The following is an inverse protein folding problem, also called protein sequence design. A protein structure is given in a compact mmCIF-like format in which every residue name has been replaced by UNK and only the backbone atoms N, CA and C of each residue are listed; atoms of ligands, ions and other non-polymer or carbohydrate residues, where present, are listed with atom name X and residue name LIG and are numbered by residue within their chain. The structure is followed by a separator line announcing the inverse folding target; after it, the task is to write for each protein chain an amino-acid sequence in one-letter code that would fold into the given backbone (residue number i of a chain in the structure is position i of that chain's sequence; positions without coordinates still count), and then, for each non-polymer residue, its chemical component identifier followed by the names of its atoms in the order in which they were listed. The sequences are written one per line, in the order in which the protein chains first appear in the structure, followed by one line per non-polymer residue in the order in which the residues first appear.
data_IF_007023162566
#
_entry.id   IF_007023162566
#
_cell.length_a   1.000
_cell.length_b   1.000
_cell.length_c   1.000
_cell.angle_alpha   90.00
_cell.angle_beta   90.00
_cell.angle_gamma   90.00
#
_symmetry.space_group_name_H-M   'P 1'
#
loop_
_entity.id
_entity.type
_entity.pdbx_description
1 polymer ?
#
# COMPACT_ATOMS: atom_id res chain seq x y z
N UNK A 1 14.66 14.50 10.28
CA UNK A 1 13.97 14.17 10.75
C UNK A 1 13.21 13.18 9.59
N UNK A 2 13.39 11.85 9.59
CA UNK A 2 12.89 10.48 8.87
C UNK A 2 11.80 10.24 8.61
N UNK A 3 11.87 9.77 7.76
CA UNK A 3 10.29 9.36 7.25
C UNK A 3 10.63 7.47 7.52
N UNK A 4 9.07 6.86 7.46
CA UNK A 4 9.39 5.68 7.79
C UNK A 4 9.90 5.16 7.09
N UNK A 5 11.17 4.08 6.73
CA UNK A 5 11.53 3.04 5.60
C UNK A 5 10.34 2.41 5.16
N UNK A 6 9.33 1.92 5.51
CA UNK A 6 8.91 0.95 4.54
C UNK A 6 7.94 1.06 4.03
N UNK A 7 7.26 1.19 2.26
CA UNK A 7 6.71 1.74 1.45
C UNK A 7 5.35 1.55 1.95
N UNK A 8 5.23 0.05 3.17
CA UNK A 8 3.81 -0.21 3.60
C UNK A 8 3.11 0.83 4.63
N UNK A 9 4.66 1.02 5.57
CA UNK A 9 4.94 2.10 6.28
C UNK A 9 3.85 3.98 5.85
N UNK A 10 4.74 4.35 4.96
CA UNK A 10 4.23 5.82 3.92
C UNK A 10 2.82 5.11 3.33
N UNK A 11 2.54 4.10 2.80
CA UNK A 11 1.40 4.19 2.02
C UNK A 11 0.14 4.12 3.00
N UNK A 12 0.32 3.52 4.42
CA UNK A 12 -0.55 3.63 5.01
C UNK A 12 -0.95 5.52 5.47
N UNK A 13 0.31 5.76 6.31
CA UNK A 13 0.43 7.11 5.87
C UNK A 13 -0.26 8.31 5.14
N UNK A 14 -0.10 7.59 4.10
CA UNK A 14 -0.86 8.67 2.55
C UNK A 14 -2.42 8.51 2.63
N UNK A 15 -2.95 7.40 3.13
CA UNK A 15 -4.30 6.72 3.57
C UNK A 15 -4.99 7.31 4.82
N UNK A 16 -4.24 8.06 5.53
CA UNK A 16 -5.12 9.29 6.72
C UNK A 16 -4.80 10.12 6.36
N UNK A 17 -6.51 10.54 6.25
CA UNK A 17 -6.88 12.26 6.25
C UNK A 17 -6.67 12.50 7.88
N UNK A 18 -5.73 13.88 7.77
CA UNK A 18 -5.36 14.38 8.72
C UNK A 18 -6.31 15.40 9.44
N UNK A 19 -7.57 15.59 8.86
CA UNK A 19 -8.92 16.92 9.22
C UNK A 19 -9.33 16.51 9.38
N UNK A 20 -10.14 14.84 9.33
CA UNK A 20 -11.30 14.25 9.28
C UNK A 20 -10.53 13.30 10.77
N UNK A 21 -9.39 13.58 10.78
CA UNK A 21 -8.86 12.05 12.11
C UNK A 21 -8.99 11.20 11.54
N UNK A 22 -8.85 10.50 10.55
CA UNK A 22 -9.29 8.84 9.83
C UNK A 22 -8.75 8.36 8.62
N UNK A 23 -8.68 7.48 8.73
CA UNK A 23 -8.41 6.95 7.11
C UNK A 23 -9.15 6.77 6.66
N UNK A 24 -9.32 7.24 5.14
CA UNK A 24 -10.36 7.79 4.08
C UNK A 24 -9.77 6.69 2.52
N UNK A 25 -9.89 5.68 2.20
CA UNK A 25 -9.94 4.35 1.58
C UNK A 25 -10.76 3.55 1.77
N UNK A 26 -11.42 3.01 0.53
CA UNK A 26 -12.71 2.18 0.75
C UNK A 26 -12.73 1.05 1.16
N UNK A 27 -12.05 0.36 2.41
CA UNK A 27 -11.55 -1.26 2.51
C UNK A 27 -10.22 -1.71 1.41
N UNK A 28 -9.97 -0.91 0.59
CA UNK A 28 -9.30 -1.62 -0.37
C UNK A 28 -7.69 -1.51 0.06
N UNK A 29 -7.78 -0.71 1.37
CA UNK A 29 -6.05 -0.26 1.21
C UNK A 29 -5.04 -1.40 2.09
N UNK A 30 -5.80 -2.62 2.49
CA UNK A 30 -4.65 -3.83 2.41
C UNK A 30 -4.67 -4.50 1.54
N UNK A 31 -5.03 -4.85 0.45
CA UNK A 31 -4.43 -4.71 -1.13
C UNK A 31 -3.64 -3.83 -1.29
N UNK A 32 -3.57 -2.24 -1.40
CA UNK A 32 -2.22 -1.44 -1.63
C UNK A 32 -1.29 -1.64 -0.52
N UNK A 33 -1.60 -2.10 0.45
CA UNK A 33 -0.38 -2.90 1.65
C UNK A 33 0.14 -3.72 1.06
N UNK A 34 -0.54 -5.06 0.80
CA UNK A 34 0.02 -5.84 0.47
C UNK A 34 1.33 -5.68 -1.18
N UNK A 35 -0.07 -4.83 -1.94
CA UNK A 35 1.16 -4.61 -3.17
C UNK A 35 2.39 -3.59 -2.62
N UNK A 36 2.34 -2.36 -1.71
CA UNK A 36 3.54 -2.50 -1.04
C UNK A 36 4.54 -2.89 -0.55
N UNK A 37 4.40 -4.26 0.14
CA UNK A 37 5.48 -5.37 0.74
C UNK A 37 5.64 -6.01 -0.68
N UNK A 38 4.88 -6.35 -1.33
CA UNK A 38 5.36 -7.49 -2.97
C UNK A 38 6.63 -6.00 -3.55
N UNK A 39 6.40 -4.84 -3.88
CA UNK A 39 7.20 -4.39 -4.28
C UNK A 39 8.30 -3.78 -3.92
N UNK A 40 8.51 -4.10 -2.64
CA UNK A 40 9.81 -3.89 -1.82
C UNK A 40 10.19 -4.54 -1.98
N UNK A 41 9.91 -6.35 -1.56
CA UNK A 41 10.39 -7.63 -2.30
C UNK A 41 10.77 -7.97 -3.18
N UNK A 42 10.26 -7.11 -4.16
CA UNK A 42 10.66 -7.60 -6.01
C UNK A 42 11.92 -6.49 -5.96
N UNK A 43 11.77 -4.76 -5.09
CA UNK A 43 13.17 -4.16 -5.35
C UNK A 43 14.22 -4.97 -4.59
N UNK A 44 14.18 -5.20 -3.45
CA UNK A 44 15.34 -5.96 -2.54
C UNK A 44 15.54 -7.75 -3.36
N UNK A 45 15.12 -8.00 -4.39
CA UNK A 45 15.36 -9.30 -5.27
C UNK A 45 15.03 -10.46 -4.89
N UNK A 46 14.18 -10.11 -3.54
CA UNK A 46 13.55 -11.31 -2.52
C UNK A 46 12.10 -11.89 -3.77
N UNK A 47 11.75 -11.29 -4.14
CA UNK A 47 11.05 -12.03 -5.37
C UNK A 47 11.26 -11.82 -6.90
N UNK A 48 11.56 -12.64 -8.03
CA UNK A 48 11.31 -12.41 -9.23
C UNK A 48 9.82 -13.16 -10.02
N UNK A 49 9.91 -12.48 -10.92
CA UNK A 49 8.54 -12.89 -11.89
C UNK A 49 8.85 -14.07 -13.02
N UNK A 50 8.36 -15.01 -13.05
CA UNK A 50 8.52 -15.87 -14.06
C UNK A 50 7.02 -16.29 -14.65
N UNK A 51 6.66 -15.42 -16.06
CA UNK A 51 5.51 -15.49 -16.64
C UNK A 51 4.19 -15.29 -15.77
N UNK A 52 4.36 -13.96 -15.21
CA UNK A 52 3.33 -13.64 -14.07
C UNK A 52 3.26 -14.41 -12.97
N UNK A 53 3.80 -15.45 -12.38
CA UNK A 53 3.87 -15.88 -11.08
C UNK A 53 5.31 -15.66 -10.69
N UNK A 54 4.75 -15.30 -9.47
CA UNK A 54 5.68 -15.08 -7.97
C UNK A 54 6.40 -15.97 -7.63
N UNK A 55 8.25 -15.41 -7.96
CA UNK A 55 8.99 -16.58 -7.08
C UNK A 55 9.65 -16.00 -6.09
N UNK A 56 9.98 -16.77 -5.09
CA UNK A 56 10.71 -16.49 -3.69
C UNK A 56 12.12 -16.70 -4.02
N UNK A 57 13.22 -15.63 -3.80
CA UNK A 57 14.98 -15.93 -3.88
C UNK A 57 15.12 -15.71 -2.57
N UNK A 58 15.94 -16.40 -2.31
CA UNK A 58 16.57 -16.41 -0.66
C UNK A 58 17.83 -15.22 -0.62
N UNK A 59 17.32 -13.89 0.13
CA UNK A 59 17.85 -12.91 0.15
C UNK A 59 17.82 -12.42 1.75
N UNK A 60 18.45 -11.73 2.29
CA UNK A 60 18.54 -11.18 3.88
C UNK A 60 17.66 -9.88 3.52
N UNK A 61 16.52 -10.00 4.61
CA UNK A 61 15.77 -8.97 4.69
C UNK A 61 15.57 -8.23 5.90
N UNK A 62 15.64 -7.68 6.12
CA UNK A 62 16.35 -7.13 7.42
C UNK A 62 14.67 -6.46 8.48
N UNK A 63 13.41 -6.38 7.43
CA UNK A 63 12.29 -6.00 7.94
C UNK A 63 11.45 -7.11 8.26
N UNK A 64 11.29 -8.00 9.26
CA UNK A 64 10.05 -9.04 9.70
C UNK A 64 9.11 -8.95 9.23
N UNK A 65 8.26 -7.73 8.81
CA UNK A 65 6.96 -7.90 7.68
C UNK A 65 7.20 -8.60 6.51
N UNK A 66 8.39 -8.06 5.92
CA UNK A 66 8.92 -8.59 4.60
C UNK A 66 8.91 -10.00 4.65
N UNK A 67 9.74 -10.38 5.98
CA UNK A 67 10.45 -12.05 6.12
C UNK A 67 8.99 -12.64 6.02
N UNK A 68 7.67 -12.02 7.00
CA UNK A 68 6.68 -12.90 6.92
C UNK A 68 5.75 -13.37 5.25
N UNK A 69 6.18 -12.30 4.31
CA UNK A 69 5.48 -12.16 3.39
C UNK A 69 6.32 -13.26 2.95
N UNK A 70 7.52 -13.21 2.52
CA UNK A 70 8.33 -13.85 1.76
C UNK A 70 8.32 -15.26 1.95
N UNK A 71 8.19 -15.71 3.52
CA UNK A 71 7.91 -17.06 4.42
C UNK A 71 6.21 -17.44 3.44
N UNK A 72 5.30 -17.02 4.02
CA UNK A 72 3.79 -17.19 3.31
C UNK A 72 3.99 -17.34 1.70
N UNK A 73 4.88 -16.75 1.14
CA UNK A 73 4.81 -17.14 -0.57
C UNK A 73 5.88 -18.46 -0.60
N UNK A 74 6.87 -18.24 0.06
CA UNK A 74 7.73 -19.57 0.27
C UNK A 74 7.01 -21.04 0.96
N UNK A 75 6.33 -21.19 1.29
CA UNK A 75 5.62 -22.31 2.00
C UNK A 75 4.10 -22.60 1.26
N UNK A 76 4.06 -21.51 0.03
CA UNK A 76 2.61 -22.14 -0.70
C UNK A 76 2.73 -23.46 -1.57
N UNK A 77 1.52 -24.26 -1.35
CA UNK A 77 1.50 -25.53 -2.23
C UNK A 77 2.08 -26.02 -3.72
N UNK A 78 1.67 -24.90 -3.98
CA UNK A 78 1.69 -24.27 -5.36
C UNK A 78 2.05 -22.63 -5.77
N UNK A 79 2.63 -22.82 -6.87
CA UNK A 79 3.07 -21.27 -8.02
C UNK A 79 1.61 -20.62 -7.91
N UNK A 80 1.63 -19.48 -7.77
CA UNK A 80 0.78 -18.29 -7.64
C UNK A 80 1.24 -16.99 -8.39
N UNK A 81 0.14 -16.37 -9.22
CA UNK A 81 0.10 -15.60 -9.87
C UNK A 81 -0.37 -13.42 -8.96
N UNK A 82 0.63 -12.78 -9.12
CA UNK A 82 0.97 -11.85 -8.57
C UNK A 82 -0.22 -11.06 -8.13
N UNK A 83 -1.76 -10.79 -8.78
CA UNK A 83 -2.82 -10.51 -8.34
C UNK A 83 -3.74 -11.27 -7.48
N UNK A 84 -3.23 -12.62 -7.29
CA UNK A 84 -3.51 -13.76 -5.72
C UNK A 84 -2.30 -13.40 -4.99
N UNK A 85 -1.07 -12.85 -4.80
CA UNK A 85 -0.56 -12.10 -3.51
C UNK A 85 -1.35 -10.79 -3.12
N UNK A 86 -1.34 -9.88 -4.00
CA UNK A 86 -1.93 -8.87 -3.64
C UNK A 86 -3.28 -8.54 -3.19
N UNK A 87 -3.97 -9.68 -3.12
CA UNK A 87 -5.29 -10.70 -2.63
C UNK A 87 -5.03 -10.52 -1.59
N UNK A 88 -4.24 -11.44 -1.19
CA UNK A 88 -4.01 -12.23 0.05
C UNK A 88 -3.92 -11.75 1.31
N UNK A 89 -4.40 -12.63 2.13
CA UNK A 89 -4.32 -11.91 3.61
C UNK A 89 -3.80 -10.54 3.81
N UNK A 90 -5.26 -9.92 3.13
CA UNK A 90 -5.04 -8.05 3.16
C UNK A 90 -5.50 -7.61 3.94
N UNK A 91 -6.41 -8.26 4.87
CA UNK A 91 -6.81 -7.61 6.77
C UNK A 91 -5.74 -8.14 7.72
N UNK A 92 -4.96 -9.11 7.57
CA UNK A 92 -3.61 -9.03 8.98
C UNK A 92 -2.60 -8.47 8.26
N UNK A 93 -2.64 -7.72 6.95
CA UNK A 93 -1.40 -7.06 6.69
C UNK A 93 -1.86 -5.36 6.58
N UNK A 94 -2.99 -5.26 6.60
CA UNK A 94 -3.73 -3.86 7.35
C UNK A 94 -3.38 -4.05 8.87
N UNK A 95 -3.83 -4.88 9.63
CA UNK A 95 -3.54 -5.31 11.10
C UNK A 95 -2.42 -5.03 11.69
N UNK A 96 -1.13 -6.13 10.61
CA UNK A 96 0.14 -5.54 11.26
C UNK A 96 0.86 -3.97 11.02
N UNK A 97 0.65 -3.56 9.53
CA UNK A 97 1.08 -2.22 9.65
C UNK A 97 0.77 -0.99 10.20
N UNK A 98 -0.69 -1.66 10.81
CA UNK A 98 -1.51 -0.41 11.91
C UNK A 98 -0.57 -0.84 13.38
N UNK A 99 -0.26 -1.87 13.75
CA UNK A 99 0.13 -2.49 14.80
C UNK A 99 2.16 -1.50 14.95
N UNK A 100 2.61 -1.83 13.90
CA UNK A 100 3.82 -1.07 14.01
C UNK A 100 3.82 0.18 14.07
N UNK A 101 3.04 0.88 13.37
CA UNK A 101 3.12 2.13 13.05
C UNK A 101 2.91 2.60 15.08
N UNK A 102 1.90 2.31 15.25
CA UNK A 102 1.72 1.94 17.08
C UNK A 102 3.02 2.08 17.77
N UNK A 103 3.91 1.27 17.50
CA UNK A 103 5.34 0.63 18.42
C UNK A 103 5.99 2.01 17.42
N UNK A 104 6.33 2.14 16.90
CA UNK A 104 6.52 2.73 16.22
C UNK A 104 6.81 4.71 16.68
N UNK A 105 5.70 5.01 17.21
CA UNK A 105 5.31 6.07 17.36
C UNK A 105 4.75 6.82 16.64
N UNK A 106 4.06 6.65 15.13
CA UNK A 106 4.20 7.36 14.59
C UNK A 106 2.04 7.67 14.24
N UNK A 107 1.78 6.37 14.75
CA UNK A 107 0.07 6.94 15.58
C UNK A 107 0.10 6.46 16.70
N UNK A 108 -1.32 6.45 17.21
CA UNK A 108 -1.74 6.33 18.13
C UNK A 108 -3.38 5.71 17.54
N UNK A 109 -3.52 4.09 18.49
CA UNK A 109 -5.14 3.85 18.85
C UNK A 109 -6.27 3.78 19.81
N UNK A 110 -7.45 4.66 19.35
CA UNK A 110 -8.41 4.78 20.83
C UNK A 110 -9.62 3.85 20.20
N UNK A 111 -9.68 2.88 21.47
CA UNK A 111 -11.17 1.83 21.45
C UNK A 111 -12.29 2.82 21.84
N UNK A 112 -13.18 3.16 21.21
CA UNK A 112 -15.04 3.85 21.68
C UNK A 112 -15.77 3.24 21.09
N UNK A 113 -16.58 3.45 21.61
CA UNK A 113 -18.02 2.70 20.58
C UNK A 113 -18.93 3.76 20.38
N UNK A 114 -19.13 3.20 18.78
CA UNK A 114 -20.91 3.92 18.74
C UNK A 114 -21.95 3.53 19.84
N UNK A 115 -22.68 4.48 19.74
CA UNK A 115 -24.17 4.15 20.30
C UNK A 115 -23.89 3.85 21.86
N UNK A 116 -22.48 3.22 22.13
CA UNK A 116 -22.52 2.93 23.35
C UNK A 116 -22.16 1.35 23.56
N UNK A 117 -22.15 0.56 21.98
CA UNK A 117 -22.36 -0.69 21.69
C UNK A 117 -21.30 -1.18 20.89
N UNK A 118 -21.31 -0.74 19.64
CA UNK A 118 -20.40 -1.08 18.86
C UNK A 118 -19.10 -0.54 18.88
N UNK A 119 -18.33 -1.48 19.36
CA UNK A 119 -16.70 -1.48 19.29
C UNK A 119 -16.42 -0.67 18.18
N UNK A 120 -15.07 0.31 18.23
CA UNK A 120 -14.94 0.55 17.09
C UNK A 120 -12.71 1.15 17.40
N UNK A 121 -12.67 1.63 15.92
CA UNK A 121 -10.91 1.86 16.73
C UNK A 121 -10.74 3.41 15.85
N UNK A 122 -10.33 4.27 16.65
CA UNK A 122 -10.05 5.74 15.90
C UNK A 122 -9.06 5.75 15.84
N UNK A 123 -7.65 6.21 14.69
CA UNK A 123 -6.74 6.30 14.90
C UNK A 123 -6.48 7.25 14.67
N UNK A 124 -5.03 8.14 14.91
CA UNK A 124 -4.91 9.45 15.57
C UNK A 124 -3.65 9.43 14.69
N UNK A 125 -3.16 10.12 13.82
CA UNK A 125 -1.90 10.38 13.42
C UNK A 125 -0.89 11.21 14.34
N UNK A 126 -0.10 10.88 14.69
CA UNK A 126 1.13 11.54 15.84
C UNK A 126 2.16 12.84 15.32
N UNK A 127 2.32 11.72 14.40
CA UNK A 127 3.59 13.18 13.21
C UNK A 127 2.83 13.89 11.98
N UNK A 128 1.93 14.54 12.52
CA UNK A 128 1.33 14.96 11.07
C UNK A 128 2.10 15.35 9.90
N UNK A 129 3.55 16.10 10.54
CA UNK A 129 4.24 16.93 9.62
C UNK A 129 4.89 15.43 8.45
N UNK A 130 4.76 14.31 9.08
CA UNK A 130 5.23 12.93 7.98
C UNK A 130 4.26 13.30 6.87
N UNK A 131 2.90 13.09 7.13
CA UNK A 131 2.17 12.76 6.45
C UNK A 131 2.32 14.13 5.30
N UNK A 132 2.55 15.47 5.39
CA UNK A 132 2.82 16.86 4.46
C UNK A 132 3.39 16.23 3.78
N UNK A 133 5.11 15.83 4.36
CA UNK A 133 6.45 15.06 3.58
C UNK A 133 5.79 14.08 2.61
N UNK A 134 5.21 13.20 2.94
CA UNK A 134 4.47 12.30 1.94
C UNK A 134 3.79 12.40 0.67
N UNK A 135 2.60 13.17 1.01
CA UNK A 135 2.05 13.84 0.21
C UNK A 135 2.95 15.11 -1.05
N UNK A 136 4.06 15.61 -0.40
CA UNK A 136 5.03 16.41 -1.27
C UNK A 136 5.89 15.30 -2.42
N UNK A 137 5.65 14.51 -1.57
CA UNK A 137 6.69 13.09 -1.95
C UNK A 137 6.16 12.97 -3.78
N UNK A 138 4.85 12.24 -3.41
CA UNK A 138 4.27 12.01 -4.50
C UNK A 138 3.76 12.98 -5.36
N UNK A 139 3.36 13.95 -4.65
CA UNK A 139 3.19 15.35 -6.00
C UNK A 139 4.21 15.68 -6.83
N UNK A 140 5.88 15.78 -5.79
CA UNK A 140 6.72 16.03 -6.76
C UNK A 140 6.61 14.81 -7.64
N UNK A 141 7.49 13.29 -7.26
CA UNK A 141 7.12 12.13 -8.31
C UNK A 141 5.72 12.13 -9.55
N UNK A 142 5.08 12.93 -9.68
CA UNK A 142 4.33 12.59 -10.06
C UNK A 142 3.96 14.27 -11.25
N UNK A 143 4.84 15.38 -11.04
CA UNK A 143 5.07 16.12 -11.36
C UNK A 143 6.17 15.63 -12.74
N UNK A 144 7.34 14.85 -12.52
CA UNK A 144 7.96 14.84 -13.92
C UNK A 144 9.28 14.13 -13.27
N UNK A 145 10.09 14.44 -14.07
CA UNK A 145 11.97 14.21 -13.41
C UNK A 145 12.46 13.38 -13.32
N UNK A 146 13.88 12.82 -13.35
CA UNK A 146 14.12 11.79 -12.04
C UNK A 146 13.42 12.03 -10.94
N UNK A 147 13.29 10.44 -10.13
CA UNK A 147 13.31 10.11 -9.11
C UNK A 147 13.75 8.69 -8.19
N UNK A 148 14.13 8.94 -6.81
CA UNK A 148 13.97 7.61 -6.17
C UNK A 148 13.20 6.29 -6.35
N UNK A 149 13.29 5.18 -6.76
CA UNK A 149 12.37 4.09 -7.04
C UNK A 149 11.41 4.03 -5.68
N UNK A 150 11.85 4.17 -4.66
CA UNK A 150 10.58 4.15 -3.81
C UNK A 150 10.09 5.51 -3.41
N UNK A 151 10.12 6.31 -3.62
CA UNK A 151 9.64 7.84 -3.93
C UNK A 151 8.75 7.53 -5.27
N UNK A 152 8.96 6.86 -6.17
CA UNK A 152 8.48 6.76 -7.44
C UNK A 152 7.22 5.49 -7.39
N UNK A 153 7.82 4.23 -6.55
CA UNK A 153 6.85 3.19 -6.79
C UNK A 153 5.77 3.99 -5.29
N UNK A 154 5.90 4.80 -4.17
CA UNK A 154 5.11 5.26 -3.27
C UNK A 154 3.97 6.30 -3.87
N UNK A 155 4.45 6.98 -5.10
CA UNK A 155 3.44 7.46 -6.27
C UNK A 155 2.92 6.85 -7.04
N UNK A 156 2.97 5.83 -7.21
CA UNK A 156 2.39 4.64 -8.54
C UNK A 156 1.11 4.22 -7.30
N UNK A 157 1.47 3.44 -6.05
CA UNK A 157 1.01 2.90 -5.02
C UNK A 157 -0.28 4.00 -4.49
N UNK A 158 -0.10 5.20 -4.37
CA UNK A 158 -0.68 6.18 -3.92
C UNK A 158 -2.24 6.25 -5.30
N UNK A 159 -1.53 6.23 -6.22
CA UNK A 159 -2.55 6.72 -7.07
C UNK A 159 -3.02 5.24 -8.03
N UNK A 160 -2.70 4.03 -8.20
CA UNK A 160 -3.55 3.05 -8.57
C UNK A 160 -4.28 2.27 -7.10
N UNK A 161 -3.82 2.54 -6.06
CA UNK A 161 -4.47 2.54 -4.46
C UNK A 161 -5.75 3.11 -4.43
N UNK A 162 -6.00 4.23 -5.25
CA UNK A 162 -6.99 5.21 -5.56
C UNK A 162 -7.03 5.89 -3.67
N UNK A 163 -5.36 6.73 -3.28
CA UNK A 163 -5.59 7.68 -1.67
C UNK A 163 -5.97 8.30 -2.59
N UNK A 164 -6.89 8.97 -2.52
CA UNK A 164 -7.59 10.32 -3.02
C UNK A 164 -7.58 11.33 -2.73
N UNK A 165 -7.24 11.19 -0.85
CA UNK A 165 -6.48 12.03 -0.39
C UNK A 165 -4.70 12.74 -0.63
N UNK A 166 -4.35 11.58 -0.71
CA UNK A 166 -2.85 11.67 -1.85
C UNK A 166 -2.76 12.45 -3.54
N UNK A 167 -3.79 11.57 -3.96
CA UNK A 167 -3.45 12.15 -5.60
C UNK A 167 -5.32 12.28 -5.81
N UNK A 168 -5.58 13.45 -6.57
CA UNK A 168 -7.22 13.11 -6.92
C UNK A 168 -7.41 13.12 -8.16
N UNK A 169 -8.46 12.15 -8.58
CA UNK A 169 -9.02 11.90 -9.65
C UNK A 169 -8.71 12.12 -11.09
N UNK A 170 -8.30 13.77 -10.80
CA UNK A 170 -8.41 14.44 -11.97
C UNK A 170 -7.00 14.19 -12.19
N UNK A 171 -6.30 14.14 -11.21
CA UNK A 171 -4.64 14.20 -11.47
C UNK A 171 -3.80 12.54 -12.12
N UNK A 172 -5.09 12.12 -11.67
CA UNK A 172 -4.98 10.33 -12.01
C UNK A 172 -5.10 10.61 -13.66
N UNK A 173 -6.02 11.28 -14.19
CA UNK A 173 -6.27 10.80 -15.06
C UNK A 173 -5.17 11.75 -16.57
N UNK A 174 -4.87 13.15 -16.18
CA UNK A 174 -3.95 13.74 -16.35
C UNK A 174 -2.67 13.16 -16.42
N UNK A 175 -2.41 12.39 -15.58
CA UNK A 175 -1.17 12.05 -14.94
C UNK A 175 -0.80 10.37 -15.35
N UNK A 176 -1.80 10.43 -15.91
CA UNK A 176 -1.61 8.54 -16.98
C UNK A 176 -0.26 8.04 -16.81
N UNK A 177 0.36 8.45 -18.02
CA UNK A 177 1.60 8.31 -18.56
C UNK A 177 2.38 7.91 -17.49
N UNK A 178 2.71 9.16 -16.60
CA UNK A 178 3.76 9.17 -15.76
C UNK A 178 3.55 8.30 -14.77
N UNK A 179 2.43 7.75 -14.32
CA UNK A 179 1.53 7.08 -13.59
C UNK A 179 2.34 5.09 -14.07
N UNK A 180 1.85 5.28 -14.85
CA UNK A 180 2.44 3.58 -15.84
C UNK A 180 3.78 3.68 -16.17
N UNK A 181 4.67 4.78 -16.38
CA UNK A 181 5.74 4.47 -16.11
C UNK A 181 6.09 4.26 -14.71
N UNK A 182 6.52 4.88 -14.05
CA UNK A 182 6.28 4.48 -12.17
C UNK A 182 6.05 3.40 -11.79
N UNK A 183 4.93 2.93 -12.20
CA UNK A 183 4.69 1.39 -12.02
C UNK A 183 5.06 0.45 -12.48
N UNK A 184 5.68 0.42 -13.76
CA UNK A 184 6.28 -0.02 -14.90
C UNK A 184 8.00 -0.46 -13.80
N UNK A 185 8.53 0.88 -13.43
CA UNK A 185 9.52 0.65 -12.77
C UNK A 185 9.38 -0.04 -10.93
N UNK A 186 7.89 0.36 -10.80
CA UNK A 186 8.05 -0.43 -9.52
C UNK A 186 7.64 -1.68 -9.67
N UNK A 187 7.62 -2.12 -10.60
CA UNK A 187 7.17 -3.93 -10.82
C UNK A 187 5.59 -4.59 -10.81
N UNK A 188 5.68 -5.64 -11.02
CA UNK A 188 4.49 -6.49 -11.49
C UNK A 188 3.37 -6.54 -10.65
N UNK A 189 3.78 -6.02 -9.43
CA UNK A 189 2.64 -5.69 -7.99
C UNK A 189 1.77 -4.49 -8.46
N UNK A 190 2.16 -3.63 -9.36
CA UNK A 190 1.20 -2.55 -9.41
C UNK A 190 0.31 -3.00 -10.47
N UNK A 191 0.35 -3.62 -11.75
CA UNK A 191 -0.47 -4.23 -12.77
C UNK A 191 -1.45 -5.11 -11.69
N UNK A 192 -1.19 -5.94 -11.01
CA UNK A 192 -1.55 -6.69 -10.04
C UNK A 192 -2.32 -6.22 -9.52
N UNK A 193 -2.19 -5.10 -8.64
CA UNK A 193 -2.75 -4.16 -7.56
C UNK A 193 -4.19 -3.48 -8.73
N UNK A 194 -4.09 -3.08 -9.86
CA UNK A 194 -4.74 -2.54 -10.83
C UNK A 194 -5.81 -3.48 -11.19
N UNK A 195 -5.52 -4.57 -11.21
CA UNK A 195 -6.64 -5.41 -10.94
C UNK A 195 -7.24 -6.02 -10.58
N UNK A 196 -6.79 -6.48 -8.96
CA UNK A 196 -7.47 -6.81 -8.07
C UNK A 196 -8.42 -5.54 -7.54
N UNK A 197 -8.25 -4.35 -7.60
CA UNK A 197 -8.94 -2.97 -7.13
C UNK A 197 -10.00 -3.04 -8.16
N UNK A 198 -9.98 -3.38 -9.32
CA UNK A 198 -10.73 -3.63 -10.66
C UNK A 198 -11.85 -4.55 -10.45
N UNK A 199 -11.49 -5.77 -10.40
CA UNK A 199 -11.95 -7.10 -10.07
C UNK A 199 -13.27 -6.84 -8.55
N UNK A 200 -12.66 -6.28 -7.43
CA UNK A 200 -13.30 -6.06 -6.09
C UNK A 200 -14.50 -4.94 -6.51
N UNK A 201 -13.94 -3.55 -7.40
CA UNK A 201 -15.53 -3.03 -7.80
C UNK A 201 -16.42 -3.71 -8.80
N UNK A 202 -16.44 -4.37 -9.37
CA UNK A 202 -16.68 -5.15 -10.23
C UNK A 202 -18.05 -5.51 -9.53
N UNK A 203 -17.49 -6.56 -8.59
CA UNK A 203 -18.10 -7.87 -7.78
C UNK A 203 -19.34 -6.91 -6.48
N UNK A 204 -18.48 -5.56 -6.37
CA UNK A 204 -19.17 -4.87 -5.20
C UNK A 204 -20.70 -4.03 -6.38
N UNK A 205 -20.27 -3.97 -7.41
CA UNK A 205 -21.49 -3.22 -8.56
C UNK A 205 -22.46 -4.00 -8.63
N UNK A 206 -22.55 -6.04 -8.47
CA UNK A 206 -23.25 -6.97 -8.57
C UNK A 206 -23.88 -7.55 -7.49
N UNK A 207 -23.33 -6.86 -6.15
CA UNK A 207 -24.19 -7.28 -5.06
C UNK A 207 -25.28 -6.31 -4.37
N UNK A 208 -25.06 -5.11 -5.56
CA UNK A 208 -26.27 -3.96 -5.46
C UNK A 208 -27.09 -3.22 -6.40
N UNK A 209 -27.86 -4.20 -7.21
CA UNK A 209 -28.65 -3.86 -8.10
C UNK A 209 -29.74 -4.98 -7.96
#
# INVERSE_FOLDING_TARGET
MELPAPLTSRVYLLAYNTDKHKLTCNGYLGYVLRAAALTELHQAGALSDMDGVVKPARTHLKDPLLVKVLEEISNAPRPRKWAYWVGHAQTPMFRAVQQRLVEDQLISTERFRILGIFPATRVKVLRHRAVTQLRSIVSRALAGGSVDPHDGALAALAAIGEVRIAVARAQVRERKQRIDHLAAQAGPALPALHKVIRDHRIAQSSYGG
#
